data_IF_610288501823
#
_entry.id   IF_610288501823
#
_cell.length_a   1.000
_cell.length_b   1.000
_cell.length_c   1.000
_cell.angle_alpha   90.00
_cell.angle_beta   90.00
_cell.angle_gamma   90.00
#
_symmetry.space_group_name_H-M   'P 1'
#
loop_
_entity.id
_entity.type
_entity.pdbx_description
1 polymer ?
#
# COMPACT_ATOMS: atom_id res chain seq x y z
N UNK A 1 -3.67 -10.32 38.74
CA UNK A 1 -3.86 -9.91 36.80
C UNK A 1 -3.66 -10.03 35.76
N UNK A 2 -3.84 -10.92 34.77
CA UNK A 2 -3.15 -10.85 33.51
C UNK A 2 -3.66 -9.61 32.64
N UNK A 3 -2.95 -9.14 32.04
CA UNK A 3 -3.19 -7.41 30.37
C UNK A 3 -3.29 -8.39 29.39
N UNK A 4 -3.75 -8.56 28.42
CA UNK A 4 -3.74 -8.47 27.13
C UNK A 4 -3.50 -7.73 26.19
N UNK A 5 -2.42 -7.64 25.23
CA UNK A 5 -2.54 -6.65 24.10
C UNK A 5 -1.99 -7.02 23.23
N UNK A 6 -2.72 -6.70 22.00
CA UNK A 6 -2.41 -7.69 20.75
C UNK A 6 -2.16 -6.51 19.42
N UNK A 7 -1.32 -6.82 19.10
CA UNK A 7 -0.64 -5.82 17.82
C UNK A 7 0.36 -6.89 16.90
N UNK A 8 0.87 -6.26 15.34
CA UNK A 8 1.41 -6.54 14.39
C UNK A 8 2.51 -6.81 14.82
N UNK A 9 3.34 -5.64 15.64
CA UNK A 9 4.72 -5.33 15.73
C UNK A 9 5.38 -5.40 14.45
N UNK A 10 5.32 -4.36 13.52
CA UNK A 10 5.60 -4.08 11.73
C UNK A 10 6.69 -3.06 11.82
N UNK A 11 7.87 -2.98 12.36
CA UNK A 11 8.67 -3.62 13.74
C UNK A 11 8.03 -3.34 14.93
N UNK A 12 8.62 -3.72 16.28
CA UNK A 12 8.37 -3.27 17.62
C UNK A 12 8.81 -2.32 17.39
N UNK A 13 8.56 -0.90 18.34
CA UNK A 13 8.90 0.32 18.38
C UNK A 13 8.94 1.23 19.68
N UNK A 14 9.29 2.12 19.81
CA UNK A 14 9.35 3.29 21.08
C UNK A 14 7.39 3.40 21.79
N UNK A 15 6.88 3.36 20.74
CA UNK A 15 5.35 3.18 21.29
C UNK A 15 4.67 2.28 21.89
N UNK A 16 4.99 1.20 20.94
CA UNK A 16 4.87 -0.22 21.92
C UNK A 16 5.41 -0.71 23.26
N UNK A 17 6.98 -0.46 23.09
CA UNK A 17 7.40 -0.04 24.41
C UNK A 17 6.48 0.71 25.47
N UNK A 18 5.93 1.67 25.68
CA UNK A 18 5.68 2.78 26.55
C UNK A 18 4.45 2.11 26.86
N UNK A 19 4.02 1.77 26.14
CA UNK A 19 2.40 0.95 26.31
C UNK A 19 2.63 -0.67 27.26
N UNK A 20 3.45 -1.47 26.89
CA UNK A 20 4.01 -2.14 27.53
C UNK A 20 4.62 -2.14 29.21
N UNK A 21 5.72 -1.13 29.39
CA UNK A 21 5.86 -0.34 30.81
C UNK A 21 5.47 -0.05 31.34
N UNK A 22 3.80 0.34 30.38
CA UNK A 22 2.70 0.85 31.53
C UNK A 22 1.88 -0.48 31.95
N UNK A 23 1.44 -1.17 31.40
CA UNK A 23 0.89 -2.77 31.36
C UNK A 23 1.70 -3.32 32.47
N UNK A 24 3.17 -3.50 32.79
CA UNK A 24 3.74 -3.89 33.67
C UNK A 24 3.80 -3.69 34.77
N UNK A 25 3.24 -1.93 35.17
CA UNK A 25 3.04 -2.00 36.50
C UNK A 25 1.46 -1.72 37.03
N UNK A 26 0.93 -2.29 35.97
CA UNK A 26 -0.90 -2.59 36.21
C UNK A 26 -1.04 -3.84 36.94
N UNK A 27 0.01 -4.93 36.06
CA UNK A 27 -0.60 -6.18 35.90
C UNK A 27 0.84 -6.94 36.12
N UNK A 28 0.24 -8.12 36.92
CA UNK A 28 1.07 -9.12 37.39
C UNK A 28 1.96 -10.10 36.00
N UNK A 29 1.37 -9.94 35.08
CA UNK A 29 1.74 -10.98 33.46
C UNK A 29 1.10 -10.24 32.88
N UNK A 30 2.01 -9.84 31.12
CA UNK A 30 1.11 -9.51 30.29
C UNK A 30 1.46 -11.14 28.83
N UNK A 31 0.50 -10.75 28.47
CA UNK A 31 -0.08 -11.43 27.47
C UNK A 31 0.63 -11.17 25.96
N UNK A 32 1.37 -10.98 25.03
CA UNK A 32 1.61 -10.37 23.67
C UNK A 32 1.04 -11.18 23.23
N UNK A 33 0.20 -10.65 22.24
CA UNK A 33 -0.31 -11.15 20.89
C UNK A 33 0.42 -10.79 19.74
N UNK A 34 1.63 -11.49 19.46
CA UNK A 34 1.30 -11.13 17.87
C UNK A 34 0.79 -11.12 16.60
N UNK A 35 -0.06 -10.21 16.03
CA UNK A 35 -1.24 -10.47 15.72
C UNK A 35 -0.52 -10.81 13.69
N UNK A 36 -1.15 -11.04 13.03
CA UNK A 36 -1.14 -11.25 11.63
C UNK A 36 0.21 -12.07 11.19
N UNK A 37 0.31 -13.33 12.50
CA UNK A 37 1.26 -13.90 12.51
C UNK A 37 1.89 -14.53 11.28
N UNK A 38 0.81 -15.11 10.26
CA UNK A 38 0.78 -15.74 9.18
C UNK A 38 1.80 -14.95 7.79
N UNK A 39 1.30 -13.94 7.99
CA UNK A 39 1.94 -12.20 7.27
C UNK A 39 3.50 -12.13 7.62
N UNK A 40 4.20 -12.02 6.22
CA UNK A 40 5.70 -11.33 6.12
C UNK A 40 6.22 -11.40 4.25
N UNK A 41 6.78 -10.99 4.60
CA UNK A 41 7.84 -10.93 3.13
C UNK A 41 6.79 -9.70 2.56
N UNK A 42 6.42 -8.87 3.24
CA UNK A 42 5.38 -7.43 2.33
C UNK A 42 5.87 -6.29 2.50
N UNK A 43 5.36 -5.35 2.20
CA UNK A 43 5.72 -3.92 2.31
C UNK A 43 4.86 -3.39 3.80
N UNK A 44 3.79 -4.21 3.85
CA UNK A 44 3.06 -3.48 5.12
C UNK A 44 3.40 -4.82 6.04
N UNK A 45 3.34 -5.78 5.93
CA UNK A 45 4.49 -7.27 7.13
C UNK A 45 5.45 -7.78 6.52
N UNK A 46 7.03 -6.77 6.85
CA UNK A 46 7.92 -7.21 6.24
C UNK A 46 8.71 -8.53 7.18
N UNK A 47 8.41 -8.56 8.61
CA UNK A 47 8.85 -8.88 9.45
C UNK A 47 8.01 -10.72 9.60
N UNK A 48 8.48 -11.91 9.46
CA UNK A 48 7.63 -12.84 10.42
C UNK A 48 7.41 -12.86 11.48
N UNK A 49 6.44 -13.50 12.03
CA UNK A 49 6.33 -13.81 13.62
C UNK A 49 7.43 -14.62 14.35
N UNK A 50 8.32 -14.68 14.20
CA UNK A 50 9.70 -14.81 14.79
C UNK A 50 10.47 -14.64 15.16
N UNK A 51 10.94 -13.34 13.71
CA UNK A 51 10.97 -12.19 13.86
C UNK A 51 11.18 -10.97 14.80
N UNK A 52 9.90 -10.50 14.96
CA UNK A 52 8.89 -9.89 15.93
C UNK A 52 9.19 -10.32 16.99
N UNK A 53 8.81 -11.69 16.89
CA UNK A 53 9.66 -12.42 18.88
C UNK A 53 10.50 -11.55 19.03
N UNK A 54 11.45 -12.27 18.47
CA UNK A 54 12.80 -12.07 18.71
C UNK A 54 13.32 -10.09 19.12
N UNK A 55 12.30 -9.68 18.26
CA UNK A 55 12.30 -7.75 18.63
C UNK A 55 11.95 -7.78 20.06
N UNK A 56 10.65 -8.63 20.50
CA UNK A 56 9.91 -7.69 21.77
C UNK A 56 11.11 -8.83 22.59
N UNK A 57 11.55 -10.17 22.91
CA UNK A 57 12.04 -11.01 23.44
C UNK A 57 13.52 -10.04 24.35
N UNK A 58 14.58 -9.68 22.98
CA UNK A 58 15.58 -8.97 23.16
C UNK A 58 15.27 -7.59 24.05
N UNK A 59 14.35 -6.80 23.33
CA UNK A 59 13.97 -5.62 24.36
C UNK A 59 13.44 -5.86 25.68
N UNK A 60 12.34 -6.43 25.89
CA UNK A 60 11.62 -6.52 27.22
C UNK A 60 12.79 -7.58 28.19
N UNK A 61 13.67 -8.38 28.01
CA UNK A 61 14.67 -8.90 29.20
C UNK A 61 15.58 -7.71 28.89
N UNK A 62 16.15 -6.41 28.05
CA UNK A 62 16.66 -5.45 28.75
C UNK A 62 15.77 -4.68 29.69
N UNK A 63 14.55 -4.38 29.62
CA UNK A 63 13.85 -3.62 29.96
C UNK A 63 13.30 -4.54 31.72
N UNK A 64 14.23 -5.55 32.05
CA UNK A 64 13.51 -6.23 32.83
C UNK A 64 11.85 -6.52 32.91
N UNK A 65 11.54 -6.69 32.28
CA UNK A 65 10.09 -7.47 31.93
C UNK A 65 9.96 -8.98 31.45
N UNK A 66 10.08 -9.16 32.84
CA UNK A 66 10.24 -11.07 32.64
C UNK A 66 9.19 -11.87 32.21
N UNK A 67 8.00 -11.28 32.86
CA UNK A 67 6.70 -11.91 33.38
C UNK A 67 5.84 -11.66 31.88
N UNK A 68 5.88 -12.45 30.82
CA UNK A 68 5.21 -12.24 30.17
C UNK A 68 5.38 -13.44 29.03
N UNK A 69 4.12 -13.36 28.10
CA UNK A 69 3.52 -14.96 27.48
C UNK A 69 3.46 -14.30 26.05
N UNK A 70 4.35 -14.07 25.16
CA UNK A 70 4.31 -13.91 23.47
C UNK A 70 3.71 -15.17 23.03
N UNK A 71 2.81 -14.65 22.44
CA UNK A 71 1.81 -15.75 21.31
C UNK A 71 1.56 -15.48 20.14
N UNK A 72 1.85 -15.98 19.12
CA UNK A 72 1.58 -15.65 17.70
C UNK A 72 0.19 -15.91 17.34
N UNK A 73 -0.77 -14.62 16.99
CA UNK A 73 -2.14 -14.57 16.85
C UNK A 73 -2.46 -14.17 14.98
N UNK A 74 -2.73 -15.72 14.56
CA UNK A 74 -3.30 -15.42 13.21
C UNK A 74 -4.84 -14.48 12.84
N UNK A 75 -4.60 -13.82 11.79
CA UNK A 75 -5.95 -13.80 11.29
C UNK A 75 -7.33 -14.84 10.90
N UNK A 76 -8.42 -14.91 11.21
CA UNK A 76 -9.37 -15.26 10.47
C UNK A 76 -9.76 -14.49 10.30
N UNK A 77 -10.72 -15.38 9.01
CA UNK A 77 -11.20 -14.30 7.75
C UNK A 77 -12.79 -14.54 8.09
N UNK A 78 -13.20 -14.33 9.94
CA UNK A 78 -14.53 -14.56 10.58
C UNK A 78 -14.86 -14.08 12.02
N UNK A 79 -15.03 -12.74 11.87
CA UNK A 79 -14.64 -11.86 13.35
C UNK A 79 -15.54 -12.33 14.48
N UNK A 80 -16.81 -13.10 14.36
CA UNK A 80 -17.58 -13.20 15.43
C UNK A 80 -16.72 -14.84 16.08
N UNK A 81 -15.79 -15.27 15.90
CA UNK A 81 -14.72 -16.19 16.27
C UNK A 81 -13.39 -15.73 16.54
N UNK A 82 -13.43 -14.76 16.22
CA UNK A 82 -12.17 -13.83 16.22
C UNK A 82 -11.57 -13.97 18.15
N UNK A 83 -12.34 -13.74 19.09
CA UNK A 83 -12.00 -14.09 19.94
C UNK A 83 -11.58 -15.14 20.49
N UNK A 84 -12.35 -15.84 20.46
CA UNK A 84 -12.35 -17.16 21.05
C UNK A 84 -11.33 -18.15 19.98
N UNK A 85 -10.86 -17.75 18.71
CA UNK A 85 -9.69 -18.41 18.42
C UNK A 85 -8.15 -17.37 19.39
N UNK A 86 -8.22 -16.17 20.41
CA UNK A 86 -7.77 -15.76 20.93
C UNK A 86 -7.45 -16.45 22.50
N UNK A 87 -8.58 -16.31 22.64
CA UNK A 87 -8.83 -17.44 23.95
C UNK A 87 -8.49 -18.71 24.13
N UNK A 88 -8.07 -19.91 22.58
CA UNK A 88 -7.90 -20.70 22.46
C UNK A 88 -6.24 -20.99 22.79
N UNK A 89 -5.73 -19.86 21.98
CA UNK A 89 -4.00 -19.52 22.14
C UNK A 89 -3.16 -18.93 23.29
N UNK A 90 -4.63 -18.12 24.22
CA UNK A 90 -3.64 -17.40 25.33
C UNK A 90 -4.00 -18.25 26.48
N UNK A 91 -3.25 -17.85 27.75
CA UNK A 91 -3.40 -18.26 28.82
C UNK A 91 -4.53 -17.13 29.38
N UNK A 92 -5.81 -17.58 30.54
CA UNK A 92 -6.34 -16.88 30.77
C UNK A 92 -6.25 -15.11 31.05
N UNK A 93 -6.49 -14.70 31.06
CA UNK A 93 -6.55 -12.87 30.71
C UNK A 93 -8.09 -12.11 31.95
N UNK A 94 -7.51 -10.87 32.25
CA UNK A 94 -8.49 -10.37 33.08
C UNK A 94 -8.50 -8.71 32.23
N UNK A 95 -8.10 -8.51 31.15
CA UNK A 95 -8.11 -6.95 31.10
C UNK A 95 -7.57 -6.95 29.58
N UNK A 96 -8.09 -6.18 28.53
CA UNK A 96 -7.94 -6.19 26.85
C UNK A 96 -7.19 -4.48 26.88
N UNK A 97 -6.23 -4.72 26.68
CA UNK A 97 -5.47 -3.42 26.44
C UNK A 97 -5.70 -2.75 24.83
N UNK A 98 -6.30 -2.14 23.86
CA UNK A 98 -6.46 -1.39 22.60
C UNK A 98 -7.48 -0.77 22.47
N UNK A 99 -6.64 0.65 21.40
CA UNK A 99 -7.06 1.59 20.72
C UNK A 99 -8.35 0.71 19.26
N UNK A 100 -7.49 -0.18 18.98
CA UNK A 100 -8.67 -0.54 17.85
C UNK A 100 -10.07 -0.78 17.99
N UNK A 101 -10.58 0.31 17.21
CA UNK A 101 -12.20 0.18 17.40
C UNK A 101 -13.20 -1.50 17.51
N UNK A 102 -12.29 -2.26 16.57
CA UNK A 102 -13.27 -3.23 16.42
C UNK A 102 -12.72 -4.17 17.42
N UNK A 103 -11.53 -4.58 17.62
CA UNK A 103 -11.06 -5.31 18.62
C UNK A 103 -11.51 -4.77 19.84
N UNK A 104 -12.11 -3.98 20.06
CA UNK A 104 -12.28 -3.48 21.41
C UNK A 104 -13.83 -3.97 21.26
N UNK A 105 -14.40 -3.59 20.25
CA UNK A 105 -16.07 -3.89 20.30
C UNK A 105 -16.35 -5.48 20.68
N UNK A 106 -15.12 -6.75 19.68
CA UNK A 106 -15.48 -7.46 19.58
C UNK A 106 -14.97 -8.24 21.21
N UNK A 107 -14.56 -7.60 22.12
CA UNK A 107 -13.92 -8.29 23.23
C UNK A 107 -14.80 -7.39 24.46
N UNK A 108 -15.39 -6.83 24.49
CA UNK A 108 -16.73 -6.21 24.61
C UNK A 108 -17.69 -7.25 24.64
N UNK A 109 -18.29 -7.29 23.66
CA UNK A 109 -19.30 -8.23 23.04
C UNK A 109 -18.93 -9.44 24.18
N UNK A 110 -17.81 -10.42 24.36
CA UNK A 110 -17.80 -11.19 24.99
C UNK A 110 -17.36 -10.88 26.55
N UNK A 111 -17.77 -9.95 26.92
CA UNK A 111 -17.41 -9.62 28.93
C UNK A 111 -16.57 -9.17 28.90
N UNK A 112 -15.27 -9.10 28.19
CA UNK A 112 -13.87 -8.48 28.91
C UNK A 112 -13.69 -7.09 29.21
N UNK A 113 -13.17 -7.06 30.16
CA UNK A 113 -12.54 -5.34 30.48
C UNK A 113 -12.05 -4.75 30.17
N UNK A 114 -12.20 -4.32 29.01
CA UNK A 114 -11.20 -3.27 28.29
C UNK A 114 -10.84 -1.74 28.77
N UNK A 115 -9.31 -1.70 28.93
CA UNK A 115 -8.81 -0.37 28.81
C UNK A 115 -8.00 -0.06 27.31
N UNK A 116 -8.43 1.53 27.59
CA UNK A 116 -7.32 2.42 26.42
C UNK A 116 -6.12 2.75 26.99
N UNK A 117 -5.18 2.92 25.79
CA UNK A 117 -3.97 2.83 25.68
C UNK A 117 -3.48 4.67 25.82
N UNK A 118 -2.80 5.04 26.81
CA UNK A 118 -2.27 6.65 26.18
C UNK A 118 -1.61 6.57 24.93
N UNK A 119 -2.13 7.26 24.27
CA UNK A 119 -1.57 7.80 22.73
C UNK A 119 -0.62 8.49 22.41
N UNK A 120 0.78 7.83 22.98
CA UNK A 120 2.16 8.47 22.70
C UNK A 120 2.31 8.99 21.47
N UNK A 121 2.65 9.46 20.97
CA UNK A 121 2.84 10.78 19.83
C UNK A 121 2.27 9.66 18.07
N UNK A 122 1.10 9.21 17.58
CA UNK A 122 0.66 8.23 17.03
C UNK A 122 1.31 8.74 15.74
N UNK A 123 1.51 10.43 15.48
CA UNK A 123 2.33 10.99 13.94
C UNK A 123 4.00 10.17 13.99
N UNK A 124 4.44 10.26 14.92
CA UNK A 124 6.08 9.83 15.08
C UNK A 124 6.14 8.37 15.39
N UNK A 125 5.28 7.33 16.23
CA UNK A 125 5.77 6.41 16.60
C UNK A 125 4.54 5.56 15.69
N UNK A 126 4.69 5.23 14.18
CA UNK A 126 4.06 4.32 13.37
C UNK A 126 4.66 3.25 12.75
N UNK A 127 4.71 2.04 13.16
CA UNK A 127 5.14 1.12 11.99
C UNK A 127 5.69 1.59 10.34
N UNK A 128 3.92 1.92 9.88
CA UNK A 128 4.25 2.34 8.58
C UNK A 128 5.31 3.59 8.56
N UNK A 129 5.37 4.76 9.01
CA UNK A 129 6.13 5.54 9.11
C UNK A 129 7.76 5.22 9.13
N UNK A 130 7.66 4.00 10.12
CA UNK A 130 9.60 3.40 10.59
C UNK A 130 9.83 3.10 9.27
N UNK A 131 9.03 1.87 8.60
CA UNK A 131 8.76 1.46 7.31
C UNK A 131 9.08 1.86 6.37
N UNK A 132 8.58 3.02 6.61
CA UNK A 132 8.63 4.56 5.32
C UNK A 132 10.49 5.05 5.26
N UNK A 133 10.72 5.25 6.71
CA UNK A 133 12.26 5.87 6.88
C UNK A 133 13.10 4.67 6.75
N UNK A 134 12.77 3.70 6.72
CA UNK A 134 13.77 2.15 6.48
C UNK A 134 13.78 2.26 5.07
N UNK A 135 13.06 2.17 4.35
CA UNK A 135 13.88 1.95 2.75
C UNK A 135 14.05 3.36 1.85
N UNK A 136 14.03 4.68 2.80
CA UNK A 136 14.68 5.95 2.15
C UNK A 136 15.36 6.08 2.61
N UNK A 137 16.45 5.15 3.74
CA UNK A 137 17.59 5.70 4.41
C UNK A 137 17.38 7.08 5.17
N UNK A 138 16.54 6.78 6.05
CA UNK A 138 15.96 7.98 6.87
C UNK A 138 16.43 7.44 8.09
N UNK A 139 16.94 8.19 9.17
CA UNK A 139 16.56 8.08 10.54
C UNK A 139 15.49 7.51 11.35
N UNK A 140 15.49 6.27 11.01
CA UNK A 140 14.17 5.10 11.68
C UNK A 140 14.47 4.02 13.13
N UNK A 141 15.90 4.58 13.11
CA UNK A 141 16.48 3.86 14.42
C UNK A 141 16.11 4.34 15.81
N UNK A 142 16.24 5.41 15.49
CA UNK A 142 15.63 6.31 17.18
C UNK A 142 14.43 6.18 16.97
N UNK A 143 13.81 5.90 16.47
CA UNK A 143 11.99 5.32 16.87
C UNK A 143 11.86 3.82 17.29
N UNK A 144 12.63 3.08 17.11
CA UNK A 144 12.73 2.05 17.85
C UNK A 144 13.28 1.77 18.65
N UNK A 145 13.81 0.64 19.99
CA UNK A 145 14.62 0.02 20.81
C UNK A 145 15.85 -0.04 20.33
N UNK A 146 17.05 0.06 20.86
CA UNK A 146 18.46 -0.59 20.07
C UNK A 146 17.98 -1.98 20.03
N UNK A 147 17.80 -2.82 20.93
CA UNK A 147 17.49 -4.16 20.24
C UNK A 147 16.73 -4.40 19.30
N UNK A 148 16.08 -3.85 18.80
CA UNK A 148 15.12 -3.78 17.68
C UNK A 148 15.95 -3.66 15.85
N UNK A 149 16.61 -2.33 16.51
CA UNK A 149 17.57 -2.08 15.41
C UNK A 149 18.91 -3.05 14.90
N UNK A 150 19.41 -3.89 16.13
CA UNK A 150 20.28 -4.72 16.12
C UNK A 150 19.62 -5.92 15.48
N UNK A 151 18.36 -6.59 15.97
CA UNK A 151 17.81 -7.32 15.19
C UNK A 151 17.55 -7.31 13.57
N UNK A 152 16.82 -6.27 13.15
CA UNK A 152 16.48 -5.99 11.91
C UNK A 152 17.89 -5.38 10.95
N UNK A 153 19.19 -5.17 11.38
CA UNK A 153 20.20 -5.13 11.11
C UNK A 153 20.13 -6.77 10.80
N UNK A 154 20.61 -7.66 11.78
CA UNK A 154 21.11 -9.32 11.62
C UNK A 154 20.43 -9.66 11.01
N UNK A 155 18.86 -9.66 10.40
CA UNK A 155 18.30 -9.72 9.73
C UNK A 155 17.88 -9.13 7.95
N UNK A 156 19.01 -8.61 7.66
CA UNK A 156 19.03 -8.05 6.43
C UNK A 156 17.93 -7.32 6.56
N UNK A 157 16.79 -6.75 7.25
CA UNK A 157 15.51 -6.18 7.09
C UNK A 157 15.68 -5.23 5.88
N UNK A 158 16.34 -3.61 6.17
CA UNK A 158 16.24 -2.86 5.57
C UNK A 158 16.83 -3.47 4.08
N UNK A 159 17.27 -4.42 3.62
CA UNK A 159 17.86 -5.36 2.38
C UNK A 159 16.27 -5.70 1.89
N UNK A 160 15.89 -6.58 2.61
CA UNK A 160 14.58 -7.37 2.66
C UNK A 160 13.29 -6.05 1.56
N UNK A 161 13.13 -5.26 2.59
CA UNK A 161 12.27 -3.93 2.33
C UNK A 161 12.75 -3.60 0.98
N UNK A 162 14.08 -2.98 0.52
CA UNK A 162 14.25 -2.59 -0.30
C UNK A 162 13.79 -2.99 -1.69
N UNK A 163 14.25 -4.93 -1.61
CA UNK A 163 14.06 -5.62 -2.32
C UNK A 163 12.61 -5.61 -2.66
N UNK A 164 11.48 -5.89 -1.85
CA UNK A 164 9.89 -6.21 -2.01
C UNK A 164 9.61 -4.75 -2.70
N UNK A 165 10.02 -3.65 -2.21
CA UNK A 165 10.08 -2.30 -3.44
C UNK A 165 10.24 -2.91 -4.92
N UNK A 166 11.21 -3.28 -4.71
CA UNK A 166 12.19 -3.56 -6.27
C UNK A 166 11.03 -4.60 -7.04
N UNK A 167 10.12 -6.15 -5.81
CA UNK A 167 9.89 -6.76 -6.57
C UNK A 167 8.40 -7.10 -7.02
N UNK A 168 7.63 -6.87 -5.77
CA UNK A 168 5.93 -7.29 -5.56
C UNK A 168 4.99 -6.77 -6.03
N UNK A 169 4.57 -5.28 -6.47
CA UNK A 169 4.20 -4.59 -7.26
C UNK A 169 4.49 -3.62 -8.33
N UNK A 170 3.78 -3.82 -9.29
CA UNK A 170 4.07 -3.09 -11.18
C UNK A 170 4.35 -1.69 -11.00
N UNK A 171 3.26 -1.03 -9.73
CA UNK A 171 3.20 0.37 -9.16
C UNK A 171 4.31 0.35 -8.73
N UNK A 172 4.84 0.21 -7.69
CA UNK A 172 5.64 0.61 -6.94
C UNK A 172 7.71 0.20 -7.72
N UNK A 173 7.31 -0.53 -8.95
CA UNK A 173 8.56 -0.82 -9.59
C UNK A 173 8.65 0.92 -10.92
N UNK A 174 7.36 1.03 -11.09
CA UNK A 174 7.09 2.58 -11.90
C UNK A 174 7.32 3.43 -10.98
N UNK A 175 6.88 3.51 -9.82
CA UNK A 175 6.79 4.83 -8.80
C UNK A 175 8.78 4.36 -8.56
N UNK A 176 9.12 4.26 -7.96
CA UNK A 176 11.14 3.98 -8.00
C UNK A 176 11.71 4.54 -8.81
N UNK A 177 11.47 4.18 -10.22
CA UNK A 177 11.50 4.44 -11.22
C UNK A 177 11.66 6.02 -11.95
N UNK A 178 10.08 6.64 -11.21
CA UNK A 178 10.29 7.91 -11.93
C UNK A 178 10.27 8.89 -10.29
N UNK A 179 10.67 8.50 -9.06
CA UNK A 179 10.95 9.22 -8.29
C UNK A 179 13.00 9.25 -8.83
N UNK A 180 13.40 8.51 -8.48
CA UNK A 180 15.24 7.91 -8.98
C UNK A 180 15.70 8.77 -10.28
N UNK A 181 14.90 9.32 -11.24
CA UNK A 181 14.79 9.83 -12.32
C UNK A 181 13.81 11.86 -12.50
N UNK A 182 13.22 11.45 -11.16
CA UNK A 182 12.64 12.58 -11.18
C UNK A 182 11.71 12.83 -11.92
N UNK A 183 11.01 12.38 -12.69
CA UNK A 183 9.95 12.15 -13.99
C UNK A 183 8.11 12.20 -12.84
N UNK A 184 7.55 12.80 -13.86
CA UNK A 184 5.94 13.44 -13.44
C UNK A 184 5.10 12.59 -14.30
N UNK A 185 4.17 12.48 -14.67
CA UNK A 185 3.03 11.67 -14.99
C UNK A 185 1.88 12.45 -14.90
N UNK A 186 0.99 12.28 -15.85
CA UNK A 186 -0.49 12.59 -15.99
C UNK A 186 -1.05 11.40 -17.02
N UNK A 187 -2.41 11.50 -16.65
CA UNK A 187 -3.21 10.32 -17.69
C UNK A 187 -4.70 10.95 -17.67
N UNK A 188 -5.20 10.63 -18.74
CA UNK A 188 -6.43 10.97 -19.63
C UNK A 188 -6.80 9.18 -19.11
N UNK A 189 -8.04 9.05 -19.12
CA UNK A 189 -8.86 7.86 -18.85
C UNK A 189 -10.34 7.82 -19.60
N UNK A 190 -10.49 7.02 -20.81
CA UNK A 190 -11.58 7.08 -21.02
C UNK A 190 -12.35 5.70 -20.30
N UNK A 191 -11.83 4.29 -20.96
CA UNK A 191 -12.64 2.99 -20.57
C UNK A 191 -12.17 2.35 -19.27
N UNK A 192 -11.00 2.43 -18.77
CA UNK A 192 -10.65 2.24 -17.41
C UNK A 192 -11.22 3.32 -16.62
N UNK A 193 -12.39 4.50 -16.40
CA UNK A 193 -13.05 5.06 -15.66
C UNK A 193 -12.13 5.47 -14.31
N UNK A 194 -10.91 5.84 -14.25
CA UNK A 194 -10.00 6.29 -13.09
C UNK A 194 -9.11 4.73 -12.51
N UNK A 195 -9.02 3.81 -13.03
CA UNK A 195 -8.43 2.82 -12.54
C UNK A 195 -7.15 3.17 -12.57
N UNK A 196 -6.50 3.48 -13.82
CA UNK A 196 -4.76 3.62 -13.98
C UNK A 196 -4.37 4.79 -13.04
N UNK A 197 -5.14 5.71 -12.51
CA UNK A 197 -5.24 6.87 -11.82
C UNK A 197 -4.92 6.48 -9.75
N UNK A 198 -5.60 5.64 -10.00
CA UNK A 198 -6.12 4.82 -8.70
C UNK A 198 -4.95 3.94 -8.58
N UNK A 199 -4.40 3.12 -9.22
CA UNK A 199 -2.97 2.19 -9.42
C UNK A 199 -2.09 3.24 -8.96
N UNK A 200 -2.00 4.46 -9.48
CA UNK A 200 -0.93 4.91 -9.60
C UNK A 200 -0.72 5.77 -7.84
N UNK A 201 -1.63 5.99 -7.65
CA UNK A 201 -1.78 6.85 -6.61
C UNK A 201 -2.14 5.94 -4.87
N UNK A 202 -2.52 4.40 -5.45
CA UNK A 202 -1.86 3.80 -4.14
C UNK A 202 -0.19 3.41 -3.86
N UNK A 203 0.57 3.81 -4.69
CA UNK A 203 1.75 3.97 -3.82
C UNK A 203 1.90 5.35 -3.40
N UNK A 204 3.04 5.28 -2.15
CA UNK A 204 2.89 5.84 -0.90
C UNK A 204 3.67 7.00 -1.55
N UNK A 205 3.43 8.81 -1.30
CA UNK A 205 4.38 9.86 -2.08
C UNK A 205 3.90 10.13 -3.67
N UNK A 206 2.87 9.15 -3.90
CA UNK A 206 2.70 9.34 -5.71
C UNK A 206 2.87 10.71 -6.29
N UNK A 207 2.61 11.89 -5.10
CA UNK A 207 1.97 13.26 -5.12
C UNK A 207 3.68 13.74 -5.88
N UNK A 208 4.73 13.19 -5.58
CA UNK A 208 6.06 13.46 -6.26
C UNK A 208 6.12 13.47 -7.79
N UNK A 209 5.35 12.29 -8.43
CA UNK A 209 5.42 12.14 -9.35
C UNK A 209 4.13 11.98 -10.61
N UNK A 210 3.21 11.75 -9.75
CA UNK A 210 1.78 12.01 -10.49
C UNK A 210 0.69 13.54 -10.44
N UNK A 211 0.43 13.97 -10.80
CA UNK A 211 0.54 15.29 -11.28
C UNK A 211 -1.19 15.40 -11.30
N UNK A 212 -1.69 14.51 -11.18
CA UNK A 212 -3.17 14.31 -11.40
C UNK A 212 -3.94 13.70 -12.98
N UNK A 213 -5.19 13.09 -13.23
CA UNK A 213 -5.85 12.52 -14.32
C UNK A 213 -6.86 13.30 -14.58
N UNK A 214 -7.39 13.03 -15.78
CA UNK A 214 -9.02 13.55 -16.18
C UNK A 214 -9.52 12.37 -16.99
N UNK A 215 -10.63 12.15 -16.09
CA UNK A 215 -12.00 10.91 -16.48
C UNK A 215 -12.38 11.72 -17.83
N UNK A 216 -12.24 11.00 -19.46
CA UNK A 216 -12.54 11.75 -20.59
C UNK A 216 -13.52 10.64 -21.33
N UNK A 217 -14.96 10.08 -20.50
CA UNK A 217 -15.35 9.38 -20.66
C UNK A 217 -16.22 9.63 -22.37
N UNK A 218 -16.77 10.45 -22.13
CA UNK A 218 -17.64 11.06 -23.32
C UNK A 218 -17.04 11.99 -24.35
N UNK A 219 -17.20 12.38 -25.61
CA UNK A 219 -16.89 12.95 -26.91
C UNK A 219 -16.56 14.38 -26.41
N UNK A 220 -18.16 15.03 -25.53
CA UNK A 220 -17.78 16.16 -24.88
C UNK A 220 -16.81 16.29 -24.13
N UNK A 221 -16.34 15.63 -23.00
CA UNK A 221 -15.18 15.19 -22.20
C UNK A 221 -14.36 15.54 -22.92
N UNK A 222 -13.67 14.66 -24.06
CA UNK A 222 -12.39 15.04 -24.99
C UNK A 222 -12.49 16.27 -25.78
N UNK A 223 -13.40 16.65 -26.34
CA UNK A 223 -13.38 18.37 -26.54
C UNK A 223 -13.08 18.84 -25.46
N UNK A 224 -13.62 19.18 -24.18
CA UNK A 224 -12.93 19.83 -23.02
C UNK A 224 -11.80 19.48 -22.97
N UNK A 225 -10.91 18.29 -22.78
CA UNK A 225 -9.75 18.23 -22.92
C UNK A 225 -8.83 18.92 -24.09
N UNK A 226 -9.22 19.02 -24.62
CA UNK A 226 -8.94 19.77 -26.26
C UNK A 226 -8.60 19.16 -27.01
N UNK A 227 -9.26 17.65 -27.25
CA UNK A 227 -9.15 16.47 -28.76
C UNK A 227 -9.77 17.38 -29.90
N UNK A 228 -9.30 17.62 -30.94
CA UNK A 228 -9.80 18.19 -31.86
C UNK A 228 -11.05 16.94 -32.27
N UNK A 229 -12.07 18.10 -32.69
CA UNK A 229 -12.94 17.60 -33.19
C UNK A 229 -12.74 16.82 -34.75
N UNK A 230 -12.18 17.27 -35.54
CA UNK A 230 -11.67 16.64 -36.99
C UNK A 230 -11.12 14.96 -36.75
N UNK A 231 -10.44 14.86 -35.46
CA UNK A 231 -9.40 13.64 -35.20
C UNK A 231 -10.75 12.88 -35.15
N UNK A 232 -11.61 13.19 -34.35
CA UNK A 232 -13.02 12.34 -33.44
C UNK A 232 -13.67 11.94 -34.79
N UNK A 233 -14.34 13.03 -35.55
CA UNK A 233 -15.11 12.54 -36.86
C UNK A 233 -14.29 12.03 -37.97
N UNK A 234 -13.10 12.05 -38.19
CA UNK A 234 -12.27 10.97 -39.43
C UNK A 234 -11.73 9.66 -38.87
N UNK A 235 -11.65 9.56 -37.35
CA UNK A 235 -11.33 8.44 -37.13
C UNK A 235 -12.24 7.99 -36.05
N UNK A 236 -12.92 8.35 -35.63
CA UNK A 236 -13.67 7.81 -34.12
C UNK A 236 -13.02 8.05 -32.68
N UNK A 237 -13.86 8.03 -31.66
CA UNK A 237 -13.69 8.35 -30.35
C UNK A 237 -12.43 7.03 -29.75
N UNK A 238 -12.42 6.22 -30.66
CA UNK A 238 -11.59 4.43 -30.16
C UNK A 238 -10.69 4.64 -31.03
N UNK A 239 -9.90 5.10 -30.93
CA UNK A 239 -8.53 5.52 -32.33
C UNK A 239 -6.86 5.50 -31.68
N UNK A 240 -6.00 5.58 -32.33
CA UNK A 240 -4.75 5.70 -31.80
C UNK A 240 -4.60 7.19 -32.02
N UNK A 241 -4.68 7.98 -32.73
CA UNK A 241 -4.87 9.51 -33.00
C UNK A 241 -5.90 9.81 -31.61
N UNK A 242 -6.98 9.57 -31.31
CA UNK A 242 -7.40 10.20 -30.48
C UNK A 242 -6.68 9.56 -28.78
N UNK A 243 -5.92 8.27 -28.73
CA UNK A 243 -5.14 8.21 -27.32
C UNK A 243 -3.91 8.84 -27.55
N UNK A 244 -3.15 9.22 -28.44
CA UNK A 244 -2.48 9.85 -28.57
C UNK A 244 -2.31 11.16 -28.68
N UNK A 245 -3.59 11.94 -28.96
CA UNK A 245 -3.78 13.21 -28.42
C UNK A 245 -4.66 13.04 -27.42
N UNK A 246 -4.89 12.15 -26.21
CA UNK A 246 -5.18 12.33 -25.18
C UNK A 246 -3.84 12.35 -24.27
N UNK A 247 -3.25 11.50 -24.74
CA UNK A 247 -1.46 11.46 -24.05
C UNK A 247 -0.95 12.55 -24.09
N UNK A 248 -1.06 13.37 -25.14
CA UNK A 248 -0.41 14.55 -25.47
C UNK A 248 -0.70 16.10 -24.83
N UNK A 249 -2.21 15.84 -24.89
CA UNK A 249 -3.28 16.98 -24.56
C UNK A 249 -3.02 17.51 -22.46
N UNK A 250 -2.96 15.84 -21.94
CA UNK A 250 -2.76 15.86 -20.39
C UNK A 250 -1.49 16.35 -20.05
N UNK A 251 -0.70 15.64 -20.58
CA UNK A 251 0.60 15.74 -20.35
C UNK A 251 0.99 17.67 -20.59
N UNK A 252 0.87 18.24 -21.28
CA UNK A 252 0.76 20.06 -21.60
C UNK A 252 -0.02 20.47 -20.44
N UNK A 253 -1.27 20.54 -19.98
CA UNK A 253 -2.12 20.86 -19.26
C UNK A 253 -1.62 20.75 -18.12
N UNK A 254 -0.93 19.70 -17.81
CA UNK A 254 -0.78 19.36 -16.19
C UNK A 254 0.93 19.99 -16.35
N UNK A 255 1.70 20.42 -16.82
CA UNK A 255 2.91 20.59 -17.40
C UNK A 255 4.05 19.28 -17.03
N UNK A 256 3.98 17.96 -17.16
CA UNK A 256 4.44 16.72 -16.97
C UNK A 256 4.98 16.43 -18.19
N UNK A 257 6.49 15.39 -17.72
CA UNK A 257 7.54 14.81 -18.16
C UNK A 257 6.47 13.71 -19.48
N UNK A 258 5.37 13.04 -18.83
CA UNK A 258 4.72 12.15 -19.51
C UNK A 258 3.19 12.64 -19.64
N UNK A 259 2.52 11.74 -20.60
CA UNK A 259 1.43 11.47 -20.66
C UNK A 259 0.74 10.48 -20.79
N UNK A 260 -0.37 9.61 -20.45
CA UNK A 260 -0.68 8.61 -20.54
C UNK A 260 -2.25 9.00 -21.17
N UNK A 261 -3.10 8.24 -22.39
CA UNK A 261 -3.94 8.25 -22.84
C UNK A 261 -4.92 7.01 -23.44
N UNK A 262 -5.84 6.92 -22.54
CA UNK A 262 -6.71 5.41 -22.86
C UNK A 262 -7.74 5.74 -23.32
N UNK A 263 -8.30 5.11 -24.37
CA UNK A 263 -9.65 4.88 -24.74
C UNK A 263 -9.98 3.86 -25.90
N UNK A 264 -11.28 3.28 -25.33
CA UNK A 264 -11.55 1.70 -25.65
C UNK A 264 -12.85 1.28 -25.68
N UNK A 265 -13.11 0.10 -25.84
CA UNK A 265 -14.53 -0.11 -25.79
C UNK A 265 -14.46 -1.22 -24.57
N UNK A 266 -14.87 -0.93 -23.19
CA UNK A 266 -14.63 -1.96 -22.45
C UNK A 266 -15.88 -3.10 -22.74
N UNK A 267 -16.79 -3.27 -23.53
CA UNK A 267 -17.93 -4.07 -23.58
C UNK A 267 -19.76 -3.76 -22.52
N UNK A 268 -20.22 -4.64 -22.69
CA UNK A 268 -20.68 -5.56 -23.77
C UNK A 268 -20.87 -5.59 -25.30
N UNK A 269 -21.32 -4.63 -25.78
CA UNK A 269 -21.57 -4.41 -27.16
C UNK A 269 -20.89 -3.72 -27.66
N UNK A 270 -20.36 -3.71 -29.33
CA UNK A 270 -19.65 -3.17 -30.25
C UNK A 270 -18.26 -3.96 -30.22
N UNK A 271 -17.25 -3.35 -30.90
CA UNK A 271 -16.12 -3.85 -30.84
C UNK A 271 -15.39 -3.89 -29.08
N UNK A 272 -16.35 -4.62 -28.68
CA UNK A 272 -15.67 -4.66 -26.98
C UNK A 272 -14.33 -5.57 -26.83
N UNK A 273 -13.54 -4.64 -25.82
CA UNK A 273 -12.26 -5.58 -25.99
C UNK A 273 -10.96 -4.64 -25.89
N UNK A 274 -11.54 -4.13 -27.50
CA UNK A 274 -10.67 -3.05 -27.89
C UNK A 274 -9.98 -1.81 -27.59
N UNK A 275 -8.90 -1.62 -27.25
CA UNK A 275 -8.53 -0.46 -26.62
C UNK A 275 -6.99 -0.33 -26.99
N UNK A 276 -7.10 1.43 -26.97
CA UNK A 276 -5.38 1.77 -27.75
C UNK A 276 -4.94 2.47 -26.25
N UNK A 277 -3.39 2.27 -26.11
CA UNK A 277 -3.19 2.95 -25.24
C UNK A 277 -1.68 3.84 -25.36
N UNK A 278 -2.17 4.98 -25.68
CA UNK A 278 -0.78 5.91 -25.70
C UNK A 278 0.29 6.39 -24.35
N UNK A 279 1.22 6.38 -24.56
CA UNK A 279 2.31 7.31 -23.97
C UNK A 279 3.13 8.65 -24.54
N UNK A 280 3.11 9.83 -24.41
CA UNK A 280 3.58 10.66 -24.82
C UNK A 280 4.95 11.73 -23.90
N UNK A 281 5.86 11.58 -24.12
CA UNK A 281 6.83 12.35 -23.49
C UNK A 281 7.44 13.48 -24.41
N UNK A 282 8.72 14.08 -24.35
CA UNK A 282 9.21 14.93 -25.45
C UNK A 282 10.03 14.15 -26.30
N UNK A 283 10.43 13.16 -25.99
CA UNK A 283 11.49 12.40 -26.79
C UNK A 283 10.85 11.63 -27.67
N UNK A 284 9.73 10.93 -26.90
CA UNK A 284 8.96 9.43 -27.52
C UNK A 284 7.60 9.43 -27.80
N UNK A 285 6.64 9.42 -28.59
CA UNK A 285 5.38 9.08 -28.84
C UNK A 285 5.28 7.45 -29.11
N UNK A 286 4.65 6.75 -28.47
CA UNK A 286 4.15 5.38 -28.15
C UNK A 286 2.04 5.03 -28.28
N UNK A 287 1.69 4.31 -29.39
CA UNK A 287 0.59 4.08 -29.11
C UNK A 287 0.30 2.22 -29.59
N UNK A 288 -0.27 1.59 -28.76
CA UNK A 288 -0.44 0.22 -28.37
C UNK A 288 -1.79 0.09 -29.09
N UNK A 289 -1.99 -0.72 -29.52
CA UNK A 289 -3.49 -1.63 -29.64
C UNK A 289 -3.35 -2.80 -28.94
N UNK A 290 -4.61 -3.36 -28.24
CA UNK A 290 -5.08 -4.52 -27.81
C UNK A 290 -6.65 -5.05 -27.99
N UNK A 291 -6.58 -5.89 -27.93
CA UNK A 291 -7.92 -6.84 -27.97
C UNK A 291 -8.47 -7.60 -26.90
N UNK A 292 -8.48 -7.57 -25.81
CA UNK A 292 -9.10 -8.13 -24.42
C UNK A 292 -10.29 -8.64 -24.58
N UNK A 293 -10.09 -10.05 -23.87
CA UNK A 293 -11.38 -11.00 -23.73
C UNK A 293 -11.16 -10.76 -22.03
N UNK A 294 -12.80 -10.90 -22.05
CA UNK A 294 -13.29 -10.76 -20.41
C UNK A 294 -14.41 -9.73 -20.49
N UNK A 295 -14.78 -10.34 -19.13
CA UNK A 295 -16.25 -9.05 -19.08
C UNK A 295 -15.35 -7.54 -18.62
N UNK A 296 -16.60 -6.17 -18.65
CA UNK A 296 -16.75 -5.05 -18.72
C UNK A 296 -15.20 -4.76 -17.72
N UNK A 297 -14.99 -5.29 -16.01
CA UNK A 297 -14.45 -5.26 -15.47
C UNK A 297 -12.80 -5.56 -15.32
N UNK A 298 -12.61 -6.92 -16.61
CA UNK A 298 -11.78 -7.62 -16.72
C UNK A 298 -11.19 -6.77 -17.50
N UNK A 299 -11.77 -6.14 -18.73
CA UNK A 299 -11.00 -5.32 -19.79
C UNK A 299 -10.28 -3.95 -18.92
N UNK A 300 -10.96 -3.62 -18.24
CA UNK A 300 -10.57 -1.76 -17.52
C UNK A 300 -9.35 -2.72 -16.81
N UNK A 301 -9.37 -3.87 -16.42
CA UNK A 301 -8.18 -3.55 -14.91
C UNK A 301 -6.81 -3.96 -15.96
N UNK A 302 -6.63 -4.94 -17.38
CA UNK A 302 -6.17 -5.42 -17.93
C UNK A 302 -5.68 -4.11 -19.13
N UNK A 303 -5.96 -3.31 -19.28
CA UNK A 303 -6.18 -1.95 -19.52
C UNK A 303 -5.08 -0.94 -19.14
N UNK A 304 -5.77 -0.89 -17.30
CA UNK A 304 -4.84 -0.23 -16.50
C UNK A 304 -2.97 -0.81 -16.08
N UNK A 305 -3.47 -1.89 -16.14
CA UNK A 305 -2.46 -3.10 -16.29
C UNK A 305 -0.97 -2.93 -17.08
N UNK A 306 -1.78 -2.63 -18.42
CA UNK A 306 -0.86 -2.87 -19.88
C UNK A 306 -0.43 -1.01 -20.04
N UNK A 307 -1.06 -0.45 -19.54
CA UNK A 307 -0.37 1.23 -19.05
C UNK A 307 0.63 1.48 -18.23
N UNK A 308 0.60 0.40 -17.18
CA UNK A 308 1.39 0.61 -16.16
C UNK A 308 3.22 -0.47 -16.83
N UNK A 309 2.47 -1.38 -17.90
CA UNK A 309 3.97 -2.08 -18.13
C UNK A 309 4.27 -1.32 -19.31
N UNK A 310 3.61 -0.32 -20.41
CA UNK A 310 3.84 0.39 -21.09
C UNK A 310 4.96 1.59 -20.51
N UNK A 311 4.42 2.03 -19.82
CA UNK A 311 5.26 3.74 -18.54
C UNK A 311 6.56 2.56 -17.94
N UNK A 312 6.41 1.91 -17.28
CA UNK A 312 7.27 0.88 -16.52
C UNK A 312 8.63 1.09 -17.88
N UNK A 313 8.20 0.17 -19.23
CA UNK A 313 9.61 0.14 -20.39
C UNK A 313 9.74 1.19 -20.85
N UNK A 314 9.54 2.17 -21.10
CA UNK A 314 9.75 3.80 -21.21
C UNK A 314 10.50 3.95 -20.24
N UNK A 315 10.51 3.86 -18.97
CA UNK A 315 11.09 4.66 -17.77
C UNK A 315 12.70 3.64 -17.50
N UNK A 316 12.53 2.47 -18.36
CA UNK A 316 14.08 1.54 -18.04
C UNK A 316 14.55 1.58 -19.09
N UNK A 317 14.23 2.37 -20.41
CA UNK A 317 14.92 3.00 -21.39
C UNK A 317 15.65 4.23 -21.07
N UNK A 318 15.21 5.30 -20.43
CA UNK A 318 15.47 6.78 -20.59
C UNK A 318 16.52 6.64 -18.97
#
# INVERSE_FOLDING_TARGET
MRGLIIGRFQPFHLGHLSVIKKIAKECDAIIIGIGSAQHSHTLENPFTAGERYLMLSKTLKKEKILNYYPVPVEDVNRYDVWVSHVEALTPKFDVVYTNNPLTKRLFLEKGYRIKGMPMYDRTIYSGREIRKKMWRDEDWEKLVPKQVAEVINEIDGIKRLKTLIKTDVPENKVAGLMFEKNITVSVAESCTGGLLSHLLTNVPDSSRYFMGGRIVYSDNAKKRLGISEKTIEAFGSVSPQVALELAKKIREKNSTNIGIGITGFAGPSGDAGKVYIALVSEKEKICKSFKFSGSREEVKERSAKEALKILKKYLEKI
#
